data_IF_725843659851
#
_entry.id   IF_725843659851
#
_cell.length_a   1.000
_cell.length_b   1.000
_cell.length_c   1.000
_cell.angle_alpha   90.00
_cell.angle_beta   90.00
_cell.angle_gamma   90.00
#
_symmetry.space_group_name_H-M   'P 1'
#
loop_
_entity.id
_entity.type
_entity.pdbx_description
1 polymer ?
#
# COMPACT_ATOMS: atom_id res chain seq x y z
N UNK A 1 -10.44 -32.64 -13.67
CA UNK A 1 -9.75 -31.25 -14.69
C UNK A 1 -8.87 -30.46 -13.47
N UNK A 2 -7.37 -30.91 -13.21
CA UNK A 2 -6.89 -29.74 -12.20
C UNK A 2 -6.54 -28.28 -13.20
N UNK A 3 -7.25 -27.50 -12.72
CA UNK A 3 -7.10 -25.57 -13.10
C UNK A 3 -5.63 -25.62 -12.67
N UNK A 4 -4.78 -25.08 -13.60
CA UNK A 4 -3.70 -24.48 -13.68
C UNK A 4 -3.89 -23.56 -12.94
N UNK A 5 -3.23 -23.13 -11.56
CA UNK A 5 -3.04 -21.82 -11.39
C UNK A 5 -2.75 -21.07 -12.33
N UNK A 6 -3.55 -19.53 -12.10
CA UNK A 6 -2.87 -18.69 -13.03
C UNK A 6 -0.90 -18.59 -12.91
N UNK A 7 -0.29 -18.64 -14.13
CA UNK A 7 0.93 -19.39 -14.41
C UNK A 7 2.10 -18.04 -13.58
N UNK A 8 2.62 -18.86 -12.59
CA UNK A 8 3.40 -18.70 -11.53
C UNK A 8 4.50 -17.36 -12.33
N UNK A 9 4.87 -17.71 -13.66
CA UNK A 9 5.41 -16.64 -14.66
C UNK A 9 4.31 -15.59 -14.68
N UNK A 10 3.02 -15.60 -14.59
CA UNK A 10 2.31 -14.01 -15.17
C UNK A 10 2.49 -13.68 -13.49
N UNK A 11 2.62 -14.26 -12.20
CA UNK A 11 2.54 -13.91 -11.14
C UNK A 11 3.57 -12.74 -11.11
N UNK A 12 4.77 -13.46 -11.29
CA UNK A 12 6.58 -13.47 -11.72
C UNK A 12 6.10 -11.95 -12.38
N UNK A 13 5.75 -12.09 -13.56
CA UNK A 13 5.89 -10.65 -14.04
C UNK A 13 5.41 -9.55 -13.75
N UNK A 14 4.03 -9.38 -13.47
CA UNK A 14 3.27 -9.01 -12.33
C UNK A 14 3.87 -8.02 -11.43
N UNK A 15 4.72 -8.86 -10.41
CA UNK A 15 5.77 -8.60 -9.67
C UNK A 15 7.06 -7.65 -9.70
N UNK A 16 7.32 -8.07 -11.12
CA UNK A 16 8.52 -7.13 -11.49
C UNK A 16 7.98 -5.73 -11.89
N UNK A 17 6.62 -5.50 -12.78
CA UNK A 17 6.51 -4.56 -13.11
C UNK A 17 6.02 -3.61 -11.90
N UNK A 18 5.16 -4.24 -10.85
CA UNK A 18 4.71 -3.75 -9.56
C UNK A 18 6.05 -2.87 -8.62
N UNK A 19 7.14 -3.45 -8.75
CA UNK A 19 8.51 -3.48 -8.28
C UNK A 19 9.36 -1.51 -8.80
N UNK A 20 8.97 -2.15 -10.27
CA UNK A 20 9.68 -1.45 -10.74
C UNK A 20 8.75 0.29 -10.83
N UNK A 21 7.32 0.01 -11.14
CA UNK A 21 6.23 1.10 -11.52
C UNK A 21 6.70 1.86 -9.48
N UNK A 22 6.92 0.77 -8.64
CA UNK A 22 6.56 1.37 -7.18
C UNK A 22 7.95 2.58 -6.90
N UNK A 23 9.20 1.67 -7.43
CA UNK A 23 10.43 2.25 -6.87
C UNK A 23 10.39 3.94 -8.04
N UNK A 24 10.10 3.76 -8.95
CA UNK A 24 9.45 5.42 -9.89
C UNK A 24 8.81 6.04 -9.22
N UNK A 25 7.49 5.78 -8.48
CA UNK A 25 6.79 6.44 -8.18
C UNK A 25 7.65 7.09 -6.43
N UNK A 26 7.91 6.13 -5.75
CA UNK A 26 8.76 6.37 -4.77
C UNK A 26 9.79 7.53 -5.50
N UNK A 27 10.20 7.62 -6.02
CA UNK A 27 11.60 8.76 -6.43
C UNK A 27 10.82 9.96 -6.90
N UNK A 28 9.74 9.74 -7.37
CA UNK A 28 9.02 11.33 -7.70
C UNK A 28 8.60 11.77 -6.31
N UNK A 29 7.99 10.80 -5.89
CA UNK A 29 7.49 11.27 -4.20
C UNK A 29 8.58 11.83 -3.23
N UNK A 30 9.80 11.11 -3.09
CA UNK A 30 10.93 11.46 -2.45
C UNK A 30 11.60 12.85 -3.23
N UNK A 31 11.41 13.56 -4.58
CA UNK A 31 11.87 14.77 -4.75
C UNK A 31 11.15 15.69 -4.51
N UNK A 32 9.95 15.65 -3.71
CA UNK A 32 8.84 16.84 -3.27
C UNK A 32 8.59 16.98 -2.01
N UNK A 33 9.29 15.95 -1.15
CA UNK A 33 9.43 15.45 0.27
C UNK A 33 9.54 16.57 1.44
N UNK A 34 8.83 16.99 2.07
CA UNK A 34 9.62 17.94 2.89
C UNK A 34 9.70 19.22 2.15
N UNK A 35 9.00 19.44 0.81
CA UNK A 35 8.64 21.01 -0.06
C UNK A 35 7.43 21.57 0.60
N UNK A 36 7.40 22.25 -0.29
CA UNK A 36 5.75 23.47 -0.36
C UNK A 36 4.92 22.10 -0.58
N UNK A 37 3.79 21.96 0.02
CA UNK A 37 2.65 20.81 -0.57
C UNK A 37 1.71 22.39 -1.20
N UNK A 38 1.71 21.06 -2.36
CA UNK A 38 0.95 21.93 -4.06
C UNK A 38 -0.24 20.94 -4.08
N UNK A 39 -1.70 22.00 -4.68
CA UNK A 39 -2.74 21.32 -5.01
C UNK A 39 -3.42 20.40 -3.92
N UNK A 40 -3.06 20.72 -2.65
CA UNK A 40 -3.74 20.47 -1.60
C UNK A 40 -5.15 20.11 -1.47
N UNK A 41 -6.02 19.12 -1.70
CA UNK A 41 -7.68 19.02 -1.43
C UNK A 41 -8.05 17.98 -0.47
N UNK A 42 -9.21 18.31 0.08
CA UNK A 42 -10.11 16.96 0.82
C UNK A 42 -10.85 16.19 0.32
N UNK A 43 -10.91 15.46 0.15
CA UNK A 43 -11.49 14.26 -0.34
C UNK A 43 -12.80 14.02 0.54
N UNK A 44 -13.19 13.26 0.88
CA UNK A 44 -14.32 12.58 1.70
C UNK A 44 -14.55 13.76 3.22
N UNK A 45 -13.08 13.88 4.06
CA UNK A 45 -13.13 14.88 4.59
C UNK A 45 -12.44 15.89 4.81
N UNK A 46 -12.30 16.75 5.61
CA UNK A 46 -11.29 17.72 6.00
C UNK A 46 -9.74 16.90 6.62
N UNK A 47 -9.92 15.74 6.71
CA UNK A 47 -8.58 15.15 7.37
C UNK A 47 -8.14 14.30 6.52
N UNK A 48 -8.73 14.25 5.21
CA UNK A 48 -8.88 13.26 4.23
C UNK A 48 -8.25 13.61 3.34
N UNK A 49 -6.93 14.00 2.66
CA UNK A 49 -6.45 14.52 1.74
C UNK A 49 -5.25 14.39 0.81
N UNK A 50 -5.50 14.29 -0.27
CA UNK A 50 -4.88 14.42 -1.69
C UNK A 50 -3.75 15.54 -1.88
N UNK A 51 -2.72 15.05 -3.50
CA UNK A 51 -2.14 15.98 -3.23
C UNK A 51 -1.65 16.19 -5.02
N UNK A 52 -1.07 16.90 -5.75
CA UNK A 52 -0.79 16.92 -6.71
C UNK A 52 0.44 16.13 -6.89
N UNK A 53 1.56 15.65 -6.23
CA UNK A 53 2.57 14.13 -5.61
C UNK A 53 1.61 12.87 -5.79
N UNK A 54 0.51 12.71 -5.03
CA UNK A 54 -0.72 11.52 -5.31
C UNK A 54 -0.65 11.22 -6.23
N UNK A 55 -1.33 12.42 -7.23
CA UNK A 55 -1.87 12.39 -8.76
C UNK A 55 -1.03 11.87 -9.58
N UNK A 56 0.52 12.70 -9.54
CA UNK A 56 1.46 12.24 -10.24
C UNK A 56 2.09 10.94 -10.25
N UNK A 57 2.02 10.22 -9.07
CA UNK A 57 2.54 9.28 -8.97
C UNK A 57 1.59 8.23 -9.35
N UNK A 58 0.50 8.44 -9.25
CA UNK A 58 -0.96 7.77 -9.37
C UNK A 58 -0.87 7.14 -10.98
N UNK A 59 -0.55 8.92 -11.79
CA UNK A 59 -0.43 8.32 -13.41
C UNK A 59 0.68 7.84 -13.96
N UNK A 60 1.82 7.69 -13.30
CA UNK A 60 3.04 6.82 -13.34
C UNK A 60 2.54 5.37 -13.44
N UNK A 61 1.91 5.08 -12.42
CA UNK A 61 1.57 3.87 -11.78
C UNK A 61 1.53 3.14 -13.01
N UNK A 62 -0.39 4.03 -12.89
CA UNK A 62 -1.47 3.33 -13.80
C UNK A 62 -1.04 3.72 -15.09
N UNK A 63 0.03 4.42 -16.26
CA UNK A 63 0.40 4.92 -17.13
C UNK A 63 1.24 3.03 -17.27
N UNK A 64 2.03 3.11 -16.27
CA UNK A 64 2.88 1.69 -16.47
C UNK A 64 1.60 0.25 -16.68
N UNK A 65 1.45 0.28 -15.43
CA UNK A 65 0.23 -1.32 -15.51
C UNK A 65 -0.49 -1.03 -16.93
N UNK A 66 -1.14 0.18 -18.11
CA UNK A 66 -2.11 -0.19 -18.85
C UNK A 66 -0.91 -0.35 -20.02
N UNK A 67 0.19 0.39 -19.81
CA UNK A 67 1.25 0.10 -21.11
C UNK A 67 1.67 -1.70 -21.56
N UNK A 68 1.60 -2.14 -20.15
CA UNK A 68 2.13 -3.58 -20.11
C UNK A 68 0.99 -4.50 -19.72
N UNK A 69 0.10 -4.27 -19.26
CA UNK A 69 -1.16 -5.05 -19.03
C UNK A 69 -2.51 -4.33 -19.08
N UNK A 70 -2.85 -4.00 -20.64
CA UNK A 70 -3.71 -3.19 -20.98
C UNK A 70 -5.17 -3.75 -20.79
N UNK A 71 -5.54 -5.53 -20.45
CA UNK A 71 -6.98 -5.83 -20.48
C UNK A 71 -6.79 -6.17 -19.01
N UNK A 72 -6.24 -5.79 -18.18
CA UNK A 72 -6.28 -6.17 -16.81
C UNK A 72 -7.15 -5.26 -15.72
N UNK A 73 -8.27 -5.10 -14.88
CA UNK A 73 -8.56 -4.44 -14.34
C UNK A 73 -7.92 -3.14 -13.45
N UNK A 74 -8.29 -2.01 -13.09
CA UNK A 74 -7.27 -1.12 -12.31
C UNK A 74 -8.18 -0.59 -11.44
N UNK A 75 -7.79 -0.68 -9.91
CA UNK A 75 -8.36 0.40 -8.63
C UNK A 75 -7.71 1.28 -8.22
N UNK A 76 -7.53 2.50 -8.22
CA UNK A 76 -6.49 3.45 -7.79
C UNK A 76 -7.08 4.10 -6.49
N UNK A 77 -6.92 4.97 -5.31
CA UNK A 77 -7.21 5.01 -4.65
C UNK A 77 -7.68 6.67 -5.09
N UNK A 78 -6.54 7.30 -6.15
CA UNK A 78 -6.60 8.60 -5.79
C UNK A 78 -7.53 9.09 -7.39
N UNK A 79 -7.73 8.11 -8.52
CA UNK A 79 -8.75 8.27 -9.45
C UNK A 79 -9.66 7.64 -9.25
N UNK A 80 -9.76 6.84 -8.58
CA UNK A 80 -11.65 6.01 -8.43
C UNK A 80 -11.57 5.49 -9.51
N UNK A 81 -10.89 4.91 -10.57
CA UNK A 81 -10.65 4.70 -11.49
C UNK A 81 -10.76 3.17 -11.48
N UNK A 82 -12.10 2.73 -11.69
CA UNK A 82 -12.56 1.18 -11.83
C UNK A 82 -12.31 1.09 -13.48
N UNK A 83 -11.17 0.45 -13.98
CA UNK A 83 -11.36 0.42 -15.26
C UNK A 83 -11.33 -1.51 -15.92
N UNK A 84 -12.65 -1.50 -15.95
CA UNK A 84 -13.00 -3.18 -16.36
C UNK A 84 -12.27 -3.90 -16.84
N UNK A 85 -11.85 -4.81 -16.64
CA UNK A 85 -10.92 -5.45 -17.26
C UNK A 85 -11.39 -7.24 -17.85
N UNK A 86 -10.79 -7.69 -18.39
CA UNK A 86 -11.35 -8.69 -19.37
C UNK A 86 -10.11 -10.61 -19.29
N UNK A 87 -8.91 -9.86 -17.93
CA UNK A 87 -8.01 -11.00 -17.76
C UNK A 87 -8.64 -11.91 -16.35
N UNK A 88 -9.08 -11.18 -15.91
CA UNK A 88 -9.89 -11.55 -14.31
C UNK A 88 -8.78 -11.23 -13.48
N UNK A 89 -7.47 -10.43 -13.64
CA UNK A 89 -6.80 -9.68 -13.05
C UNK A 89 -7.46 -8.38 -12.65
N UNK A 90 -7.13 -7.97 -11.30
CA UNK A 90 -7.52 -6.66 -10.96
C UNK A 90 -6.10 -6.03 -9.96
N UNK A 91 -5.55 -4.75 -10.69
CA UNK A 91 -4.69 -4.03 -9.80
C UNK A 91 -4.98 -3.01 -8.67
N UNK A 92 -4.79 -3.17 -7.55
CA UNK A 92 -4.82 -2.39 -6.62
C UNK A 92 -3.98 -1.23 -6.39
N UNK A 93 -4.24 -0.23 -6.21
CA UNK A 93 -3.13 0.78 -6.26
C UNK A 93 -3.19 1.90 -5.49
N UNK A 94 -2.62 1.91 -4.45
CA UNK A 94 -2.43 3.22 -3.17
C UNK A 94 -1.37 4.10 -3.51
N UNK A 95 -1.25 5.42 -4.30
CA UNK A 95 0.37 5.47 -4.95
C UNK A 95 0.73 6.54 -3.85
N UNK A 96 0.39 6.79 -2.98
CA UNK A 96 0.99 7.47 -1.43
C UNK A 96 -0.27 6.96 -0.05
N UNK A 97 0.09 5.74 0.30
CA UNK A 97 -0.28 5.33 1.71
C UNK A 97 0.41 6.37 2.98
N UNK A 98 -0.43 7.46 3.27
CA UNK A 98 0.29 7.93 4.27
C UNK A 98 -0.05 9.14 3.76
N UNK A 99 -0.49 9.65 3.19
CA UNK A 99 -0.82 11.36 2.65
C UNK A 99 -0.29 12.35 3.76
N UNK A 100 -1.49 12.17 4.79
CA UNK A 100 -1.32 12.95 5.82
C UNK A 100 0.09 13.03 6.31
N UNK A 101 0.76 11.88 6.72
CA UNK A 101 2.11 11.80 7.14
C UNK A 101 3.10 13.00 6.08
N UNK A 102 2.98 12.58 4.92
CA UNK A 102 3.62 13.45 3.65
C UNK A 102 3.55 14.22 3.69
N UNK A 103 2.63 15.23 4.11
CA UNK A 103 2.30 16.51 3.82
C UNK A 103 2.64 17.16 5.07
N UNK A 104 2.89 16.61 6.59
CA UNK A 104 2.87 16.79 7.29
C UNK A 104 4.59 16.99 7.32
N UNK A 105 5.37 16.46 6.76
CA UNK A 105 6.69 15.92 6.75
C UNK A 105 7.00 14.63 7.75
N UNK A 106 6.44 13.95 8.47
CA UNK A 106 6.52 12.85 9.38
C UNK A 106 7.04 11.80 8.42
N UNK A 107 8.17 10.83 8.59
CA UNK A 107 8.70 10.13 7.72
C UNK A 107 8.16 8.64 8.01
N UNK A 108 6.77 8.56 7.90
CA UNK A 108 5.70 7.21 7.50
C UNK A 108 4.94 6.99 6.26
N UNK A 109 5.55 6.97 5.15
CA UNK A 109 4.42 6.76 4.25
C UNK A 109 5.01 5.65 3.13
N UNK A 110 4.41 5.34 2.26
CA UNK A 110 4.68 3.90 1.40
C UNK A 110 4.25 4.21 -0.33
N UNK A 111 4.14 3.50 -1.07
CA UNK A 111 3.86 3.17 -2.59
C UNK A 111 3.01 1.84 -2.06
N UNK A 112 1.42 1.57 -2.50
CA UNK A 112 1.63 0.22 -2.21
C UNK A 112 0.70 -0.33 -3.43
N UNK A 113 1.22 -1.73 -4.16
CA UNK A 113 0.82 -1.92 -5.29
C UNK A 113 0.84 -3.17 -5.05
N UNK A 114 -0.70 -3.54 -5.53
CA UNK A 114 -1.12 -5.17 -5.71
C UNK A 114 -2.15 -5.62 -6.36
N UNK A 115 -2.00 -6.78 -6.68
CA UNK A 115 -2.80 -7.34 -7.63
C UNK A 115 -3.79 -8.84 -7.28
N UNK A 116 -4.92 -8.88 -7.59
CA UNK A 116 -6.08 -10.43 -6.92
C UNK A 116 -6.55 -10.72 -8.27
N UNK A 117 -7.18 -12.17 -8.06
CA UNK A 117 -7.83 -12.75 -9.17
C UNK A 117 -8.69 -13.22 -8.15
N UNK A 118 -9.73 -13.97 -8.81
CA UNK A 118 -10.81 -14.93 -8.05
C UNK A 118 -10.55 -15.15 -6.85
N UNK A 119 -9.14 -15.83 -6.71
CA UNK A 119 -8.75 -16.80 -5.71
C UNK A 119 -8.43 -15.54 -4.76
N UNK A 120 -8.16 -14.48 -4.58
CA UNK A 120 -7.62 -13.18 -3.79
C UNK A 120 -6.09 -13.05 -4.01
N UNK A 121 -5.84 -12.74 -3.40
CA UNK A 121 -4.64 -11.78 -3.70
C UNK A 121 -3.91 -12.64 -4.44
N UNK A 122 -2.60 -12.38 -5.25
CA UNK A 122 -2.00 -12.73 -6.12
C UNK A 122 -0.52 -12.52 -6.03
N UNK A 123 -0.80 -10.97 -5.62
CA UNK A 123 1.07 -10.68 -5.55
C UNK A 123 0.87 -9.31 -4.95
N UNK A 124 1.94 -8.85 -4.16
CA UNK A 124 1.90 -7.17 -3.45
C UNK A 124 3.03 -7.20 -3.20
N UNK A 125 3.22 -5.26 -3.71
CA UNK A 125 4.03 -4.57 -3.25
C UNK A 125 3.72 -3.69 -2.38
N UNK A 126 4.85 -3.21 -1.27
CA UNK A 126 5.06 -1.82 -0.35
C UNK A 126 6.47 -1.49 -0.54
N UNK A 127 6.79 -0.37 -1.14
CA UNK A 127 7.72 0.15 -1.02
C UNK A 127 7.98 1.42 -0.31
N UNK A 128 8.76 1.38 0.77
CA UNK A 128 9.33 2.49 2.14
C UNK A 128 10.51 3.48 1.03
N UNK A 129 10.38 4.57 0.11
CA UNK A 129 11.07 5.09 -0.35
C UNK A 129 12.03 5.61 1.10
N UNK A 130 11.65 6.32 1.94
CA UNK A 130 12.47 7.02 2.73
C UNK A 130 13.30 5.66 3.72
N UNK A 131 13.14 4.79 3.86
CA UNK A 131 13.98 3.47 4.19
C UNK A 131 14.83 2.69 3.06
N UNK A 132 14.13 3.03 2.17
CA UNK A 132 14.84 2.22 0.84
C UNK A 132 14.53 0.62 1.00
N UNK A 133 13.89 0.68 2.02
CA UNK A 133 12.94 -0.53 2.00
C UNK A 133 11.74 -1.12 1.15
N UNK A 134 11.93 -2.28 0.15
CA UNK A 134 10.75 -2.74 -0.56
C UNK A 134 10.08 -4.12 -0.18
N UNK A 135 9.12 -4.18 0.45
CA UNK A 135 8.42 -5.53 1.00
C UNK A 135 7.63 -6.10 -0.60
N UNK A 136 7.48 -7.32 -0.67
CA UNK A 136 7.06 -8.09 -1.86
C UNK A 136 6.58 -9.57 -1.24
N UNK A 137 5.24 -10.04 -2.15
CA UNK A 137 4.98 -11.07 -1.95
C UNK A 137 4.21 -12.21 -3.03
N UNK A 138 4.52 -12.90 -3.59
CA UNK A 138 3.39 -13.88 -4.40
C UNK A 138 2.91 -15.06 -3.82
N UNK A 139 1.79 -14.99 -3.67
CA UNK A 139 0.77 -16.22 -3.56
C UNK A 139 1.43 -17.39 -3.96
N UNK A 140 1.55 -18.41 -2.48
CA UNK A 140 2.40 -19.21 -2.33
C UNK A 140 3.63 -19.77 -2.34
N UNK A 141 4.69 -18.30 -2.26
CA UNK A 141 6.07 -17.57 -1.82
C UNK A 141 5.86 -17.35 -0.84
N UNK A 142 7.30 -17.19 -0.14
CA UNK A 142 7.70 -16.75 1.18
C UNK A 142 7.29 -15.09 1.00
N UNK A 143 7.10 -13.98 2.09
CA UNK A 143 7.47 -12.55 2.34
C UNK A 143 8.01 -12.07 2.22
N UNK A 144 9.11 -10.88 1.06
CA UNK A 144 10.41 -10.61 1.17
C UNK A 144 10.81 -9.32 1.72
N UNK A 145 12.00 -8.82 1.78
CA UNK A 145 12.03 -7.12 2.12
C UNK A 145 13.30 -7.15 1.14
N UNK A 146 13.39 -6.58 0.50
CA UNK A 146 14.49 -6.39 -0.91
C UNK A 146 15.10 -7.95 -1.11
N UNK A 147 14.09 -8.78 -1.71
CA UNK A 147 14.43 -10.17 -2.36
C UNK A 147 14.92 -10.82 -1.14
N UNK A 148 14.72 -11.03 -0.17
CA UNK A 148 14.99 -11.65 1.07
C UNK A 148 14.10 -12.02 2.05
N UNK A 149 13.99 -13.57 2.16
CA UNK A 149 12.42 -13.98 3.15
C UNK A 149 12.39 -13.68 4.47
N UNK A 150 11.25 -12.92 4.57
CA UNK A 150 11.10 -12.46 6.00
C UNK A 150 10.51 -13.61 6.55
N UNK A 151 11.42 -13.75 7.78
CA UNK A 151 11.12 -14.96 9.14
C UNK A 151 10.28 -13.93 10.37
N UNK A 152 9.31 -14.59 10.09
CA UNK A 152 8.30 -13.65 11.53
C UNK A 152 9.03 -14.17 12.59
N UNK A 153 9.78 -13.04 13.38
CA UNK A 153 9.75 -12.89 15.10
C UNK A 153 9.01 -12.44 15.37
N UNK A 154 7.87 -13.33 16.31
CA UNK A 154 6.77 -12.95 16.76
C UNK A 154 7.15 -13.54 18.55
N UNK A 155 6.26 -13.48 19.71
CA UNK A 155 5.98 -13.86 20.67
C UNK A 155 4.51 -14.00 20.41
N UNK A 156 4.59 -15.30 21.49
CA UNK A 156 3.01 -16.06 21.43
C UNK A 156 1.89 -15.24 22.96
N UNK A 157 3.12 -14.57 23.31
CA UNK A 157 2.46 -13.76 25.18
C UNK A 157 2.32 -12.50 24.41
N UNK A 158 0.81 -11.80 24.23
CA UNK A 158 0.58 -10.66 24.50
C UNK A 158 1.12 -9.83 25.05
N UNK A 159 1.48 -9.69 26.06
CA UNK A 159 2.17 -8.82 26.96
C UNK A 159 3.64 -8.97 26.67
N UNK A 160 4.10 -9.05 25.51
CA UNK A 160 5.02 -8.89 25.13
C UNK A 160 5.13 -8.44 23.66
N UNK A 161 4.06 -8.30 22.94
CA UNK A 161 3.90 -7.63 21.64
C UNK A 161 3.97 -6.32 21.80
N UNK A 162 4.97 -5.72 20.66
CA UNK A 162 4.75 -4.31 20.20
C UNK A 162 3.11 -4.05 19.27
N UNK A 163 2.38 -3.45 19.45
CA UNK A 163 1.03 -2.94 18.64
C UNK A 163 1.45 -1.85 17.95
N UNK A 164 0.89 -2.34 16.40
CA UNK A 164 0.75 -1.51 15.50
C UNK A 164 -0.80 -0.79 15.46
N UNK A 165 -1.13 0.25 14.97
CA UNK A 165 -2.44 0.77 15.13
C UNK A 165 -2.46 1.73 14.32
N UNK A 166 -3.31 2.71 13.44
CA UNK A 166 -3.54 3.29 12.76
C UNK A 166 -5.43 4.08 13.13
N UNK A 167 -6.38 4.58 12.84
CA UNK A 167 -7.32 5.74 13.13
C UNK A 167 -7.63 5.71 11.69
N UNK A 168 -9.53 6.18 11.55
CA UNK A 168 -10.24 6.21 10.19
C UNK A 168 -10.39 7.42 10.51
N UNK A 169 -10.41 8.44 8.94
CA UNK A 169 -10.68 9.82 9.26
C UNK A 169 -11.87 10.19 9.65
N UNK A 170 -13.18 9.58 9.72
CA UNK A 170 -13.72 9.98 10.61
C UNK A 170 -13.95 10.38 11.75
N UNK A 171 -14.45 11.43 12.57
CA UNK A 171 -14.49 11.18 14.14
C UNK A 171 -15.06 10.28 14.81
N UNK A 172 -16.43 10.21 14.35
CA UNK A 172 -17.34 9.03 15.24
C UNK A 172 -16.12 7.75 15.35
N UNK A 173 -15.86 7.04 13.87
CA UNK A 173 -15.10 5.83 13.70
C UNK A 173 -13.88 5.66 14.77
N UNK A 174 -13.33 7.41 14.80
CA UNK A 174 -12.23 7.34 15.54
C UNK A 174 -12.27 7.43 17.07
N UNK A 175 -13.47 7.55 17.07
CA UNK A 175 -13.83 7.84 19.00
C UNK A 175 -14.08 6.20 19.42
N UNK A 176 -14.65 5.09 17.95
CA UNK A 176 -14.73 4.05 18.51
C UNK A 176 -13.96 3.15 18.51
N UNK A 177 -12.72 3.70 17.60
CA UNK A 177 -11.46 2.33 17.32
C UNK A 177 -10.65 2.98 18.78
N UNK A 178 -10.27 4.52 19.26
CA UNK A 178 -10.10 4.53 20.55
C UNK A 178 -10.12 3.84 21.68
N UNK A 179 -11.95 3.65 21.85
CA UNK A 179 -12.32 2.74 23.08
C UNK A 179 -12.30 1.65 22.95
N UNK A 180 -11.75 1.01 21.70
CA UNK A 180 -11.27 -0.52 21.79
C UNK A 180 -9.70 -0.56 21.96
N UNK A 181 -9.08 0.88 21.84
CA UNK A 181 -7.46 0.20 21.64
C UNK A 181 -7.33 0.59 23.56
N UNK A 182 -8.20 1.13 24.09
CA UNK A 182 -8.10 1.21 25.57
C UNK A 182 -8.09 0.41 26.03
N UNK A 183 -9.09 -0.90 25.74
CA UNK A 183 -9.17 -2.13 26.10
C UNK A 183 -7.77 -3.13 25.97
N UNK A 184 -7.09 -2.47 25.30
CA UNK A 184 -5.95 -3.82 24.83
C UNK A 184 -4.46 -2.88 25.05
N UNK A 185 -4.32 -1.29 25.51
CA UNK A 185 -3.34 -1.13 25.95
C UNK A 185 -3.05 -1.84 27.25
N UNK A 186 -3.77 -2.15 28.14
CA UNK A 186 -2.59 -2.94 29.43
C UNK A 186 -2.53 -3.88 29.07
N UNK A 187 -2.39 -4.77 28.27
CA UNK A 187 -2.08 -6.05 27.94
C UNK A 187 -0.95 -6.31 27.18
N UNK A 188 -0.54 -5.16 26.18
CA UNK A 188 0.09 -5.24 24.99
C UNK A 188 1.55 -4.50 25.74
N UNK A 189 3.23 -4.92 25.54
CA UNK A 189 4.24 -4.25 25.86
C UNK A 189 4.12 -2.81 25.18
N UNK A 190 3.75 -2.45 24.20
CA UNK A 190 3.72 -1.05 23.51
C UNK A 190 2.84 -0.65 22.57
N UNK A 191 2.00 0.54 22.15
CA UNK A 191 1.63 0.48 20.96
C UNK A 191 2.07 2.18 20.43
N UNK A 192 2.16 1.63 19.36
CA UNK A 192 2.85 2.54 17.68
C UNK A 192 1.96 2.47 16.68
N UNK A 193 1.45 4.05 16.63
CA UNK A 193 0.86 4.70 15.79
C UNK A 193 1.52 5.40 14.44
N UNK A 194 2.09 4.81 13.56
CA UNK A 194 2.91 5.04 12.32
C UNK A 194 1.88 5.60 10.76
N UNK A 195 0.94 5.05 10.64
CA UNK A 195 0.16 5.98 9.55
C UNK A 195 -1.31 4.65 9.58
#
# INVERSE_FOLDING_TARGET
MLRVSPDTADAEHALDLALRAAHIAGRQLMARFGGPAEGVVAKSTSTDLVSDADHEADQTILGMIRAERPDDAILSEESGEAVAGSTGIRWLVDPLDGTTNYLWGYPQWAVSIACHDEQGGLMGVVHDPLRGETFSAVRGGPAQMDGRDLVLAGSDDLGQALLGTGFGYDAVRRRRQAARLMGVVPHVRDVRRGG
#
